data_IF_158097213216
#
_entry.id   IF_158097213216
#
_cell.length_a   1.000
_cell.length_b   1.000
_cell.length_c   1.000
_cell.angle_alpha   90.00
_cell.angle_beta   90.00
_cell.angle_gamma   90.00
#
_symmetry.space_group_name_H-M   'P 1'
#
loop_
_entity.id
_entity.type
_entity.pdbx_description
1 polymer ?
#
# COMPACT_ATOMS: atom_id res chain seq x y z
N UNK A 1 2.76 2.55 -13.76
CA UNK A 1 3.12 3.77 -12.94
C UNK A 1 2.55 4.87 -13.29
N UNK A 2 2.58 5.52 -14.60
CA UNK A 2 2.36 6.30 -15.14
C UNK A 2 1.24 6.09 -16.35
N UNK A 3 0.76 5.26 -16.24
CA UNK A 3 -0.50 5.20 -16.99
C UNK A 3 -1.87 4.53 -16.70
N UNK A 4 -1.79 4.39 -15.10
CA UNK A 4 -2.37 4.28 -14.30
C UNK A 4 -2.44 5.76 -12.87
N UNK A 5 -1.55 6.59 -13.20
CA UNK A 5 -1.34 7.87 -12.74
C UNK A 5 -1.12 7.59 -11.24
N UNK A 6 -0.39 6.65 -10.35
CA UNK A 6 -0.14 6.20 -9.61
C UNK A 6 1.38 6.98 -9.51
N UNK A 7 2.10 7.40 -10.55
CA UNK A 7 3.23 8.80 -10.31
C UNK A 7 2.61 9.49 -11.10
N UNK A 8 3.15 10.95 -10.08
CA UNK A 8 2.15 12.49 -10.77
C UNK A 8 3.47 13.33 -10.32
N UNK A 9 3.33 14.39 -11.07
CA UNK A 9 4.07 15.84 -10.62
C UNK A 9 3.33 16.26 -9.86
N UNK A 10 2.33 16.21 -10.11
CA UNK A 10 1.18 17.19 -8.85
C UNK A 10 1.59 16.73 -7.42
N UNK A 11 1.94 17.74 -6.98
CA UNK A 11 1.95 18.03 -5.25
C UNK A 11 0.73 16.64 -4.45
N UNK A 12 1.40 16.58 -3.26
CA UNK A 12 0.48 15.82 -2.69
C UNK A 12 0.80 15.87 -1.23
N UNK A 13 -0.33 15.64 -0.41
CA UNK A 13 -0.13 15.39 1.08
C UNK A 13 -0.48 13.41 1.00
N UNK A 14 0.13 12.82 2.31
CA UNK A 14 0.31 11.83 2.92
C UNK A 14 0.28 11.33 4.21
N UNK A 15 -1.02 10.16 4.19
CA UNK A 15 -0.93 9.62 5.02
C UNK A 15 -0.36 8.10 5.20
N UNK A 16 0.38 8.12 6.00
CA UNK A 16 0.80 6.39 5.88
C UNK A 16 0.44 5.82 6.76
N UNK A 17 -0.26 4.32 6.73
CA UNK A 17 -0.56 3.84 7.53
C UNK A 17 0.33 2.92 7.88
N UNK A 18 1.41 3.26 8.28
CA UNK A 18 2.46 2.37 8.16
C UNK A 18 3.53 2.87 9.47
N UNK A 19 4.60 2.19 9.30
CA UNK A 19 5.88 2.89 9.74
C UNK A 19 6.35 4.18 9.80
N UNK A 20 6.30 4.97 10.56
CA UNK A 20 7.70 6.46 10.38
C UNK A 20 8.65 6.09 10.75
N UNK A 21 9.75 6.17 9.70
CA UNK A 21 11.22 5.67 9.34
C UNK A 21 11.78 6.30 10.86
N UNK A 22 12.80 5.57 11.64
CA UNK A 22 13.39 5.72 12.46
C UNK A 22 14.76 4.99 12.61
N UNK A 23 15.43 6.17 13.24
CA UNK A 23 17.12 5.38 12.70
C UNK A 23 17.64 4.11 13.68
N UNK A 24 16.51 3.64 14.78
CA UNK A 24 16.97 3.10 15.59
C UNK A 24 16.34 1.62 15.15
N UNK A 25 15.17 1.77 13.68
CA UNK A 25 14.94 0.76 13.21
C UNK A 25 15.22 -0.01 12.00
N UNK A 26 16.03 -0.74 11.49
CA UNK A 26 16.04 -1.45 10.36
C UNK A 26 15.48 -2.21 9.12
N UNK A 27 13.80 -2.03 9.71
CA UNK A 27 13.13 -3.04 9.20
C UNK A 27 12.72 -2.13 7.84
N UNK A 28 13.04 -3.26 6.67
CA UNK A 28 12.94 -2.97 5.34
C UNK A 28 11.78 -2.34 4.55
N UNK A 29 10.12 -2.47 5.48
CA UNK A 29 9.17 -2.29 5.11
C UNK A 29 8.73 -1.08 5.02
N UNK A 30 9.75 -0.05 6.50
CA UNK A 30 10.07 1.25 6.81
C UNK A 30 10.65 1.82 5.43
N UNK A 31 11.36 1.57 4.74
CA UNK A 31 11.98 2.26 4.11
C UNK A 31 11.02 1.98 2.87
N UNK A 32 10.57 0.94 2.40
CA UNK A 32 9.62 0.89 1.90
C UNK A 32 8.16 1.31 1.27
N UNK A 33 7.86 2.11 2.62
CA UNK A 33 6.63 2.60 2.58
C UNK A 33 7.31 4.11 2.87
N UNK A 34 8.62 4.19 2.86
CA UNK A 34 9.14 5.88 3.17
C UNK A 34 9.08 6.23 1.51
N UNK A 35 9.75 5.63 0.78
CA UNK A 35 10.04 4.75 -0.62
C UNK A 35 8.52 6.11 -1.51
N UNK A 36 7.69 4.69 -1.13
CA UNK A 36 6.21 5.32 -1.87
C UNK A 36 5.70 6.61 -1.81
N UNK A 37 6.11 7.31 -0.39
CA UNK A 37 5.61 8.57 -0.30
C UNK A 37 6.16 9.53 -1.39
N UNK A 38 7.11 8.69 -2.46
CA UNK A 38 7.91 9.86 -3.87
C UNK A 38 6.96 9.05 -4.79
N UNK A 39 5.53 8.69 -5.03
CA UNK A 39 5.05 8.56 -6.17
C UNK A 39 4.31 9.38 -6.47
N UNK A 40 4.44 10.84 -5.45
CA UNK A 40 4.13 12.18 -6.39
C UNK A 40 4.74 13.35 -5.30
N UNK A 41 5.16 14.35 -5.70
CA UNK A 41 5.79 15.00 -5.02
C UNK A 41 5.24 15.75 -3.34
N UNK A 42 6.12 15.47 -2.38
CA UNK A 42 5.64 15.16 -1.06
C UNK A 42 5.32 16.64 -0.72
N UNK A 43 4.09 16.93 0.09
CA UNK A 43 3.85 18.16 0.54
C UNK A 43 3.96 18.09 2.30
N UNK A 44 3.32 17.44 2.65
CA UNK A 44 3.30 16.94 4.29
C UNK A 44 2.88 15.54 4.18
N UNK A 45 3.24 14.16 5.09
CA UNK A 45 3.34 13.15 5.76
C UNK A 45 2.73 13.18 7.11
N UNK A 46 1.84 12.43 7.56
CA UNK A 46 1.80 11.49 8.69
C UNK A 46 1.86 10.66 8.64
N UNK A 47 2.60 9.92 9.47
CA UNK A 47 2.92 7.98 10.02
C UNK A 47 1.83 7.27 11.10
N UNK A 48 1.23 6.87 10.82
CA UNK A 48 0.15 6.26 11.76
C UNK A 48 0.93 5.16 12.68
N UNK A 49 2.06 4.61 12.75
CA UNK A 49 2.82 3.91 13.47
C UNK A 49 4.40 4.84 13.84
N UNK A 50 3.88 5.34 15.20
CA UNK A 50 5.10 5.93 15.69
C UNK A 50 6.16 5.11 16.41
N UNK A 51 7.36 4.78 16.76
CA UNK A 51 8.16 4.33 17.38
C UNK A 51 8.07 5.16 19.04
N UNK A 52 7.18 4.24 19.82
CA UNK A 52 7.39 4.73 21.34
C UNK A 52 8.55 3.54 22.24
N UNK A 53 9.93 4.03 22.54
CA UNK A 53 10.31 3.67 23.38
C UNK A 53 10.69 2.06 22.98
N UNK A 54 10.11 1.13 23.07
CA UNK A 54 10.24 -0.29 22.98
C UNK A 54 9.19 -0.85 21.13
N UNK A 55 8.48 -0.15 20.96
CA UNK A 55 7.83 -0.70 19.82
C UNK A 55 7.02 -0.02 19.16
N UNK A 56 6.58 -0.08 17.68
CA UNK A 56 5.39 1.16 17.38
C UNK A 56 4.28 0.88 17.82
N UNK A 57 3.48 1.99 18.05
CA UNK A 57 2.17 2.48 18.87
C UNK A 57 1.46 3.24 17.47
N UNK A 58 0.12 2.44 16.99
CA UNK A 58 -0.65 3.08 16.27
C UNK A 58 -1.35 4.62 16.72
N UNK A 59 -1.38 5.53 16.40
CA UNK A 59 -1.87 6.54 16.21
C UNK A 59 -3.40 7.01 15.01
N UNK A 60 -4.19 6.36 15.00
CA UNK A 60 -5.68 6.17 14.76
C UNK A 60 -6.21 7.30 14.42
N UNK A 61 -6.06 7.99 15.89
CA UNK A 61 -6.67 9.29 15.90
C UNK A 61 -5.86 10.43 15.27
N UNK A 62 -4.99 10.76 15.44
CA UNK A 62 -3.71 11.64 14.83
C UNK A 62 -3.51 11.17 13.14
N UNK A 63 -4.28 10.45 12.54
CA UNK A 63 -4.37 9.70 11.49
C UNK A 63 -5.76 10.06 10.78
N UNK A 64 -7.29 10.07 11.18
CA UNK A 64 -8.00 10.83 11.76
C UNK A 64 -7.81 12.59 11.30
N UNK A 65 -7.51 13.12 12.04
CA UNK A 65 -6.80 14.05 12.21
C UNK A 65 -6.51 14.91 11.08
N UNK A 66 -5.37 14.26 10.38
CA UNK A 66 -4.40 14.43 9.31
C UNK A 66 -5.32 14.01 7.87
N UNK A 67 -6.59 13.40 8.14
CA UNK A 67 -7.16 13.30 6.86
C UNK A 67 -8.04 14.50 6.78
N UNK A 68 -8.71 14.93 7.93
CA UNK A 68 -9.64 15.66 8.26
C UNK A 68 -9.03 17.50 7.86
N UNK A 69 -7.66 17.31 8.19
CA UNK A 69 -6.43 18.44 8.01
C UNK A 69 -6.37 18.54 6.04
N UNK A 70 -6.16 17.39 5.91
CA UNK A 70 -5.51 17.03 4.07
C UNK A 70 -7.12 17.55 3.39
N UNK A 71 -8.07 16.96 3.40
CA UNK A 71 -9.27 16.96 2.76
C UNK A 71 -9.59 19.02 2.56
N UNK A 72 -9.20 19.65 3.55
CA UNK A 72 -9.36 20.82 3.10
C UNK A 72 -8.03 21.45 2.69
N UNK A 73 -7.11 20.65 2.07
CA UNK A 73 -5.88 20.99 1.11
C UNK A 73 -6.66 21.62 -0.14
N UNK A 74 -6.15 22.41 -0.68
CA UNK A 74 -6.06 22.18 -2.69
C UNK A 74 -5.04 20.93 -3.19
N UNK A 75 -4.26 20.04 -3.08
CA UNK A 75 -3.88 19.28 -2.82
C UNK A 75 -4.32 17.73 -2.92
N UNK A 76 -4.42 16.41 -3.69
CA UNK A 76 -4.80 15.74 -3.42
C UNK A 76 -4.63 14.73 -1.89
N UNK A 77 -4.77 13.90 -1.32
CA UNK A 77 -4.44 13.14 -0.76
C UNK A 77 -3.65 11.83 -1.13
N UNK A 78 -2.48 11.06 -0.81
CA UNK A 78 -2.59 9.72 -0.80
C UNK A 78 -2.30 8.97 0.53
N UNK A 79 -3.46 7.68 0.42
CA UNK A 79 -3.23 6.87 1.98
C UNK A 79 -2.78 5.87 0.89
N UNK A 80 -1.07 5.43 2.20
CA UNK A 80 -0.48 4.46 1.81
C UNK A 80 -0.21 3.45 3.25
N UNK A 81 -0.22 2.20 2.46
CA UNK A 81 0.23 1.57 3.71
C UNK A 81 -0.79 -0.09 4.35
N UNK A 82 -0.83 -0.18 5.24
CA UNK A 82 -1.91 -1.97 5.33
C UNK A 82 -2.78 -1.41 5.34
N UNK A 83 -3.86 -2.40 4.88
CA UNK A 83 -5.22 -2.46 4.65
C UNK A 83 -5.87 -2.59 5.77
N UNK A 84 -5.31 -3.09 7.04
CA UNK A 84 -5.66 -3.35 8.37
C UNK A 84 -5.62 -1.80 8.77
N UNK A 85 -4.22 -1.20 9.24
CA UNK A 85 -4.91 0.41 9.54
C UNK A 85 -5.45 1.29 8.85
N UNK A 86 -5.87 0.76 7.46
CA UNK A 86 -7.13 1.62 7.09
C UNK A 86 -8.71 1.27 7.24
N UNK A 87 -8.55 -0.10 7.80
CA UNK A 87 -10.02 -0.22 7.78
C UNK A 87 -9.99 0.00 9.48
N UNK A 88 -9.50 0.35 10.19
CA UNK A 88 -9.59 0.46 11.60
C UNK A 88 -9.64 2.23 11.57
N UNK A 89 -8.61 2.66 11.31
CA UNK A 89 -9.58 4.56 10.70
C UNK A 89 -10.66 4.77 10.02
N UNK A 90 -10.92 3.62 9.55
CA UNK A 90 -12.20 4.19 8.96
C UNK A 90 -13.45 3.88 10.10
N UNK A 91 -13.36 2.50 10.73
CA UNK A 91 -14.01 2.62 11.60
C UNK A 91 -14.24 3.58 12.68
N UNK A 92 -12.88 3.58 13.27
CA UNK A 92 -12.38 4.90 13.52
C UNK A 92 -13.59 6.33 13.58
N UNK A 93 -13.57 6.41 12.43
CA UNK A 93 -14.30 7.60 11.73
C UNK A 93 -15.67 7.75 11.75
N UNK A 94 -16.09 6.61 11.71
CA UNK A 94 -17.51 5.84 11.28
C UNK A 94 -17.99 6.20 13.11
N UNK A 95 -17.38 5.78 13.70
CA UNK A 95 -17.70 5.87 15.58
C UNK A 95 -17.61 6.89 15.80
N UNK A 96 -16.97 8.31 15.15
CA UNK A 96 -17.01 9.64 15.72
C UNK A 96 -17.95 10.44 14.76
N UNK A 97 -18.75 9.51 13.67
CA UNK A 97 -19.53 10.19 12.79
C UNK A 97 -18.77 11.52 11.76
N UNK A 98 -17.90 11.07 11.22
CA UNK A 98 -16.73 11.47 10.37
C UNK A 98 -16.84 11.13 9.16
N UNK A 99 -17.61 11.94 8.37
CA UNK A 99 -17.01 11.50 6.74
C UNK A 99 -16.63 12.69 5.91
N UNK A 100 -15.74 12.51 5.03
CA UNK A 100 -14.64 13.38 4.16
C UNK A 100 -14.92 13.17 2.53
N UNK A 101 -14.76 14.21 1.65
CA UNK A 101 -14.51 14.52 0.77
C UNK A 101 -12.64 14.87 0.27
N UNK A 102 -12.22 13.58 0.23
CA UNK A 102 -11.20 14.13 -0.19
C UNK A 102 -11.13 14.54 -2.42
N UNK A 103 -9.94 15.42 -2.04
CA UNK A 103 -9.71 16.27 -2.80
C UNK A 103 -9.94 15.27 -4.43
N UNK A 104 -10.35 15.33 -5.89
CA UNK A 104 -10.07 14.39 -7.05
C UNK A 104 -8.56 14.32 -7.23
N UNK A 105 -8.44 13.11 -7.86
CA UNK A 105 -7.21 12.89 -7.47
C UNK A 105 -6.08 12.13 -6.54
N UNK A 106 -7.22 12.09 -5.32
CA UNK A 106 -6.51 11.34 -4.14
C UNK A 106 -6.54 9.83 -4.47
N UNK A 107 -5.52 9.14 -4.01
CA UNK A 107 -5.64 7.41 -4.06
C UNK A 107 -5.21 6.78 -2.54
N UNK A 108 -5.43 5.42 -2.59
CA UNK A 108 -5.27 5.06 -1.70
C UNK A 108 -3.99 3.38 -2.63
N UNK A 109 -3.50 3.03 -1.51
CA UNK A 109 -1.97 2.50 -2.36
C UNK A 109 -1.70 1.52 -0.84
N UNK A 110 -2.72 0.17 -1.27
CA UNK A 110 -2.14 -0.83 0.10
C UNK A 110 -1.31 -1.88 -0.35
N UNK A 111 -0.77 -2.15 0.66
CA UNK A 111 0.68 -3.09 0.68
C UNK A 111 0.51 -3.78 1.78
N UNK A 112 1.22 -5.08 2.09
CA UNK A 112 2.00 -5.69 2.62
C UNK A 112 0.37 -6.24 3.61
N UNK A 113 -0.47 -6.27 3.13
CA UNK A 113 -1.76 -7.66 3.75
C UNK A 113 -1.98 -7.09 5.32
N UNK A 114 -3.21 -7.72 5.50
CA UNK A 114 -3.61 -8.04 7.29
C UNK A 114 -2.69 -7.93 7.98
N UNK A 115 -1.57 -8.79 8.08
CA UNK A 115 -0.53 -9.01 9.06
C UNK A 115 -0.70 -9.52 10.07
N UNK A 116 -0.64 -9.20 11.32
CA UNK A 116 -1.01 -9.88 12.53
C UNK A 116 -2.71 -10.03 12.76
N UNK A 117 -3.29 -8.90 11.99
CA UNK A 117 -4.68 -8.71 11.93
C UNK A 117 -5.54 -9.85 10.79
N UNK A 118 -5.15 -10.45 10.68
CA UNK A 118 -5.48 -11.45 9.27
C UNK A 118 -6.78 -11.58 9.77
N UNK A 119 -7.21 -12.56 11.29
CA UNK A 119 -8.46 -12.60 11.85
C UNK A 119 -9.66 -11.86 11.54
N UNK A 120 -9.09 -10.42 11.55
CA UNK A 120 -10.60 -8.99 11.02
C UNK A 120 -10.31 -9.22 9.79
N UNK A 121 -9.63 -9.78 8.78
CA UNK A 121 -10.00 -9.01 7.12
C UNK A 121 -11.14 -9.31 7.08
N UNK A 122 -12.14 -8.15 6.09
CA UNK A 122 -13.06 -8.15 5.22
C UNK A 122 -12.66 -8.28 4.07
N UNK A 123 -13.95 -9.04 3.32
CA UNK A 123 -13.80 -8.88 1.56
C UNK A 123 -13.30 -7.31 1.67
N UNK A 124 -13.24 -7.37 0.23
CA UNK A 124 -12.27 -5.69 -0.60
C UNK A 124 -13.86 -5.14 -0.49
N UNK A 125 -14.66 -5.64 -1.43
CA UNK A 125 -15.80 -5.16 -1.77
C UNK A 125 -16.49 -4.48 -0.74
N UNK A 126 -16.15 -4.98 0.72
CA UNK A 126 -16.52 -4.10 1.83
C UNK A 126 -15.46 -3.44 2.70
N UNK A 127 -14.14 -3.37 2.40
CA UNK A 127 -13.70 -2.40 2.86
C UNK A 127 -13.55 -0.85 1.47
N UNK A 128 -13.52 -1.29 0.37
CA UNK A 128 -14.04 -0.18 -1.03
C UNK A 128 -15.36 0.48 -0.66
N UNK A 129 -16.64 -0.32 -0.30
CA UNK A 129 -17.39 0.50 0.05
C UNK A 129 -17.19 1.43 1.38
N UNK A 130 -16.74 1.16 2.24
CA UNK A 130 -16.20 1.66 3.27
C UNK A 130 -15.52 3.07 3.21
N UNK A 131 -14.64 2.71 2.14
CA UNK A 131 -13.44 4.14 1.79
C UNK A 131 -14.32 4.91 0.83
N UNK A 132 -15.16 4.39 -0.44
CA UNK A 132 -16.09 5.30 -0.73
C UNK A 132 -16.99 6.39 -0.25
N UNK A 133 -17.61 5.46 0.81
CA UNK A 133 -18.47 6.02 1.98
C UNK A 133 -18.43 7.21 2.74
N UNK A 134 -16.72 7.08 3.67
CA UNK A 134 -16.36 7.60 4.95
C UNK A 134 -15.28 9.02 3.66
N UNK A 135 -14.17 8.31 2.58
CA UNK A 135 -13.43 9.48 2.23
C UNK A 135 -14.11 9.87 0.85
N UNK A 136 -14.83 9.39 0.09
CA UNK A 136 -15.56 9.90 -1.26
C UNK A 136 -14.70 9.19 -2.05
N UNK A 137 -13.73 8.49 -2.00
CA UNK A 137 -12.48 7.99 -3.07
C UNK A 137 -13.46 6.81 -3.60
N UNK A 138 -12.89 6.85 -4.92
CA UNK A 138 -13.59 5.35 -5.82
C UNK A 138 -13.07 4.63 -5.91
N UNK A 139 -13.45 3.26 -6.50
CA UNK A 139 -12.60 1.86 -6.23
C UNK A 139 -11.81 2.36 -7.09
N UNK A 140 -11.86 2.89 -8.45
CA UNK A 140 -10.48 2.93 -9.46
C UNK A 140 -9.48 3.68 -8.96
N UNK A 141 -9.48 4.39 -8.16
CA UNK A 141 -8.20 5.25 -7.15
C UNK A 141 -7.73 4.08 -6.06
N UNK A 142 -8.38 3.21 -6.17
CA UNK A 142 -7.56 2.11 -4.88
C UNK A 142 -7.20 1.46 -5.52
N UNK A 143 -5.21 0.96 -5.40
CA UNK A 143 -4.39 0.48 -5.70
C UNK A 143 -4.11 -0.58 -4.60
N UNK A 144 -3.83 -2.21 -5.18
CA UNK A 144 -2.87 -2.98 -3.93
C UNK A 144 -1.74 -2.67 -4.86
N UNK A 145 -0.34 -2.81 -4.08
CA UNK A 145 1.02 -3.15 -4.46
C UNK A 145 1.47 -4.43 -3.49
N UNK A 146 1.72 -4.76 -4.34
CA UNK A 146 2.44 -6.41 -4.10
C UNK A 146 4.36 -6.27 -4.08
N UNK A 147 5.10 -6.85 -3.29
CA UNK A 147 6.91 -6.84 -3.41
C UNK A 147 6.90 -7.50 -2.07
N UNK A 148 8.37 -8.05 -2.22
CA UNK A 148 8.96 -8.75 -1.28
C UNK A 148 10.16 -8.46 -0.92
N UNK A 149 10.64 -7.95 0.44
CA UNK A 149 11.75 -7.13 0.45
C UNK A 149 12.98 -7.79 -0.19
N UNK A 150 12.95 -9.11 -0.78
CA UNK A 150 14.57 -10.05 -1.24
C UNK A 150 14.10 -9.21 -2.64
N UNK A 151 13.11 -9.09 -3.33
CA UNK A 151 12.80 -8.79 -4.48
C UNK A 151 11.64 -7.22 -4.86
N UNK A 152 12.90 -6.23 -4.92
CA UNK A 152 12.17 -4.97 -4.55
C UNK A 152 11.28 -3.86 -5.58
N UNK A 153 11.13 -5.06 -6.22
CA UNK A 153 10.06 -4.61 -7.51
C UNK A 153 8.23 -4.83 -7.25
N UNK A 154 8.11 -3.36 -7.19
CA UNK A 154 6.57 -3.44 -7.30
C UNK A 154 5.68 -3.76 -8.62
N UNK A 155 4.57 -4.59 -7.85
CA UNK A 155 3.90 -4.86 -9.05
C UNK A 155 2.00 -4.09 -8.29
N UNK A 156 1.82 -3.68 -9.16
CA UNK A 156 0.49 -2.66 -8.80
C UNK A 156 -0.95 -3.24 -9.22
N UNK A 157 -1.64 -3.04 -9.13
CA UNK A 157 -2.87 -3.33 -9.56
C UNK A 157 -3.55 -1.89 -10.97
N UNK A 158 -4.30 -2.23 -12.04
CA UNK A 158 -4.91 -1.21 -12.61
C UNK A 158 -6.32 -1.14 -11.81
N UNK A 159 -7.46 -0.21 -12.49
CA UNK A 159 -8.31 0.04 -11.67
C UNK A 159 -9.37 -1.21 -11.94
N UNK A 160 -8.67 -1.82 -12.64
CA UNK A 160 -9.68 -2.94 -12.55
C UNK A 160 -8.93 -4.21 -11.36
N UNK A 161 -8.69 -3.83 -10.90
CA UNK A 161 -7.64 -4.81 -9.36
C UNK A 161 -6.78 -5.76 -10.04
N UNK A 162 -6.49 -5.89 -11.47
CA UNK A 162 -5.52 -7.09 -11.57
C UNK A 162 -3.79 -6.48 -11.59
N UNK A 163 -2.82 -7.27 -11.44
CA UNK A 163 -1.69 -7.09 -10.98
C UNK A 163 -1.32 -6.92 -12.38
N UNK A 164 0.12 -6.14 -12.54
CA UNK A 164 0.85 -6.04 -13.86
C UNK A 164 2.12 -6.12 -13.48
N UNK A 165 2.77 -6.97 -14.66
CA UNK A 165 4.30 -7.31 -14.60
C UNK A 165 4.80 -6.22 -14.70
N UNK A 166 6.00 -5.69 -14.58
CA UNK A 166 6.65 -4.58 -15.11
C UNK A 166 7.76 -5.31 -16.28
N UNK A 167 7.49 -4.11 -17.73
CA UNK A 167 8.80 -4.66 -18.59
C UNK A 167 9.97 -5.32 -18.48
N UNK A 168 10.36 -5.16 -17.29
CA UNK A 168 11.89 -5.89 -16.24
C UNK A 168 11.49 -6.66 -15.11
N UNK A 169 10.48 -7.63 -15.55
CA UNK A 169 10.39 -8.29 -14.34
C UNK A 169 9.61 -9.83 -15.24
N UNK A 170 9.41 -10.93 -14.51
CA UNK A 170 8.95 -11.85 -14.72
C UNK A 170 8.56 -12.60 -14.03
N UNK A 171 7.29 -13.10 -13.95
CA UNK A 171 6.47 -13.92 -13.26
C UNK A 171 6.19 -15.26 -13.47
N UNK A 172 6.27 -16.41 -12.98
CA UNK A 172 6.26 -17.48 -13.64
C UNK A 172 5.50 -18.23 -12.19
N UNK A 173 4.10 -18.81 -12.21
CA UNK A 173 3.93 -19.73 -11.33
C UNK A 173 4.34 -21.19 -11.53
N UNK A 174 4.99 -21.83 -10.39
CA UNK A 174 5.59 -23.01 -10.58
C UNK A 174 4.68 -24.01 -9.17
N UNK A 175 5.07 -25.02 -9.74
CA UNK A 175 4.21 -26.90 -8.55
C UNK A 175 5.29 -26.56 -7.83
N UNK A 176 4.67 -27.28 -6.59
CA UNK A 176 4.96 -26.55 -5.62
C UNK A 176 5.91 -27.70 -4.61
N UNK A 177 5.98 -28.73 -5.96
CA UNK A 177 6.63 -30.51 -5.10
C UNK A 177 7.81 -30.39 -6.35
N UNK A 178 7.54 -30.17 -7.32
CA UNK A 178 8.53 -30.16 -8.70
C UNK A 178 9.37 -28.37 -9.11
N UNK A 179 8.58 -27.48 -8.73
CA UNK A 179 9.27 -26.46 -8.84
C UNK A 179 8.99 -26.02 -10.21
N UNK A 180 8.57 -27.09 -11.05
CA UNK A 180 8.28 -26.92 -12.48
C UNK A 180 7.11 -25.66 -12.90
N UNK A 181 7.58 -24.93 -13.98
CA UNK A 181 6.24 -23.56 -14.69
C UNK A 181 5.30 -24.52 -14.97
N UNK A 182 3.78 -23.70 -14.05
CA UNK A 182 2.72 -24.18 -14.34
C UNK A 182 1.86 -23.63 -15.29
N UNK A 183 1.09 -24.28 -15.91
CA UNK A 183 0.47 -23.64 -16.81
C UNK A 183 -0.48 -22.22 -16.47
N UNK A 184 -0.75 -21.17 -17.89
CA UNK A 184 -1.73 -20.47 -16.66
C UNK A 184 -3.23 -20.87 -16.58
N UNK A 185 -4.03 -20.39 -15.24
CA UNK A 185 -4.68 -20.60 -14.51
C UNK A 185 -4.72 -22.00 -13.24
N UNK A 186 -3.41 -22.39 -13.23
CA UNK A 186 -3.30 -23.27 -12.25
C UNK A 186 -2.65 -22.27 -11.28
N UNK A 187 -3.13 -22.94 -9.80
CA UNK A 187 -2.48 -22.39 -8.34
C UNK A 187 -1.37 -22.74 -8.32
N UNK A 188 -0.23 -22.06 -7.74
CA UNK A 188 1.21 -22.73 -7.19
C UNK A 188 2.05 -21.42 -6.49
N UNK A 189 3.30 -22.04 -6.41
CA UNK A 189 4.45 -20.93 -5.60
C UNK A 189 4.40 -19.42 -6.87
N UNK A 190 4.56 -18.68 -6.51
CA UNK A 190 4.74 -17.29 -7.22
C UNK A 190 6.21 -17.23 -7.23
N UNK A 191 7.09 -17.26 -8.72
CA UNK A 191 8.18 -16.74 -8.78
C UNK A 191 8.50 -15.72 -9.47
N UNK A 192 9.57 -14.69 -8.62
CA UNK A 192 9.53 -13.26 -8.86
C UNK A 192 10.94 -13.48 -9.72
N UNK A 193 11.00 -12.80 -10.77
CA UNK A 193 12.43 -12.67 -11.84
C UNK A 193 12.19 -11.46 -12.33
N UNK A 194 13.77 -10.85 -12.10
CA UNK A 194 14.07 -9.28 -11.90
C UNK A 194 15.64 -9.21 -12.49
N UNK A 195 16.17 -9.15 -13.66
CA UNK A 195 17.84 -8.51 -13.91
C UNK A 195 18.16 -7.08 -13.13
N UNK A 196 17.26 -6.50 -12.42
CA UNK A 196 17.53 -5.31 -11.95
C UNK A 196 18.04 -5.50 -10.56
N UNK A 197 18.22 -6.47 -9.93
CA UNK A 197 18.73 -6.69 -8.76
C UNK A 197 19.69 -7.21 -8.99
N UNK A 198 20.98 -5.89 -8.28
CA UNK A 198 22.58 -6.47 -8.66
C UNK A 198 23.01 -6.20 -7.01
N UNK A 199 22.38 -5.92 -6.14
CA UNK A 199 22.89 -5.37 -4.50
C UNK A 199 23.13 -7.39 -3.90
N UNK A 200 22.27 -8.03 -4.01
CA UNK A 200 22.02 -9.14 -3.38
C UNK A 200 22.21 -10.02 -4.84
N UNK A 201 22.55 -11.45 -4.81
CA UNK A 201 22.63 -12.71 -5.95
C UNK A 201 21.17 -13.23 -6.18
N UNK A 202 20.03 -12.62 -5.63
CA UNK A 202 19.16 -13.01 -5.40
C UNK A 202 18.22 -12.21 -7.15
N UNK A 203 18.52 -13.24 -7.87
CA UNK A 203 17.63 -12.21 -9.57
C UNK A 203 16.00 -13.12 -9.73
N UNK A 204 15.68 -14.15 -8.38
CA UNK A 204 14.77 -14.94 -8.66
C UNK A 204 14.89 -15.22 -7.16
N UNK A 205 12.88 -14.91 -6.48
CA UNK A 205 12.44 -15.70 -5.19
C UNK A 205 11.29 -16.07 -5.62
N UNK A 206 11.01 -17.13 -4.90
CA UNK A 206 9.69 -17.95 -4.54
C UNK A 206 9.43 -18.08 -3.64
N UNK A 207 8.03 -17.53 -3.20
CA UNK A 207 7.08 -17.80 -2.21
C UNK A 207 5.26 -17.78 -2.38
#
# INVERSE_FOLDING_TARGET
>A
GWRHRLISFRPANYVVLGYKPDRRSSAGVTRTMFGMTFFAPPLRRFYALRWQGEGYVPDLDGAVEALERFSCSPFPTRIVGFPSYLWFGLKRMEELGISLRLRPGSKILLAGGWKQHWQQQVDKSVLYSLVRRVLGVGEEDIHELFGAVEHPIFYNTCPRHHFHVPIYSRVLIRDPATLEPLPMGQVGLVNLISPLIRATPVTSVVT
#
